data_IF_094769515625
#
_entry.id   IF_094769515625
#
_cell.length_a   1.000
_cell.length_b   1.000
_cell.length_c   1.000
_cell.angle_alpha   90.00
_cell.angle_beta   90.00
_cell.angle_gamma   90.00
#
_symmetry.space_group_name_H-M   'P 1'
#
loop_
_entity.id
_entity.type
_entity.pdbx_description
1 polymer ?
#
# COMPACT_ATOMS: atom_id res chain seq x y z
N UNK A 1 16.84 4.66 -42.20
CA UNK A 1 16.31 4.28 -40.55
C UNK A 1 14.22 3.72 -40.72
N UNK A 2 14.28 2.77 -40.89
CA UNK A 2 12.92 2.22 -40.67
C UNK A 2 11.79 2.13 -39.85
N UNK A 3 10.87 3.54 -39.92
CA UNK A 3 9.68 3.46 -39.22
C UNK A 3 9.10 2.47 -38.75
N UNK A 4 9.06 1.63 -37.48
CA UNK A 4 8.39 0.40 -37.68
C UNK A 4 6.75 0.98 -37.27
N UNK A 5 6.00 0.85 -38.18
CA UNK A 5 4.39 0.65 -38.18
C UNK A 5 4.39 -0.32 -37.22
N UNK A 6 3.63 -0.38 -36.17
CA UNK A 6 2.76 -1.38 -35.58
C UNK A 6 1.46 -0.84 -36.24
N UNK A 7 1.35 -2.27 -36.76
CA UNK A 7 -0.21 -2.71 -37.43
C UNK A 7 -1.13 -2.33 -36.44
N UNK A 8 -2.57 -1.84 -36.87
CA UNK A 8 -3.77 -1.79 -35.42
C UNK A 8 -3.70 -3.37 -35.48
N UNK A 9 -4.16 -3.46 -33.57
CA UNK A 9 -4.79 -4.71 -33.93
C UNK A 9 -5.91 -4.28 -33.81
N UNK A 10 -6.34 -5.42 -34.87
CA UNK A 10 -8.04 -4.78 -35.56
C UNK A 10 -9.17 -5.58 -34.01
N UNK A 11 -9.55 -5.17 -33.35
CA UNK A 11 -10.39 -4.94 -32.39
C UNK A 11 -11.80 -5.45 -32.74
N UNK A 12 -11.90 -6.32 -32.36
CA UNK A 12 -13.44 -7.27 -32.92
C UNK A 12 -14.24 -6.50 -32.28
N UNK A 13 -14.49 -5.44 -32.07
CA UNK A 13 -15.36 -4.57 -31.27
C UNK A 13 -16.68 -5.13 -31.00
N UNK A 14 -17.15 -6.03 -30.02
CA UNK A 14 -18.70 -6.16 -29.74
C UNK A 14 -19.04 -4.70 -29.22
N UNK A 15 -20.42 -4.32 -30.03
CA UNK A 15 -20.86 -3.36 -29.23
C UNK A 15 -22.21 -4.17 -28.35
N UNK A 16 -22.16 -3.24 -27.38
CA UNK A 16 -23.41 -3.69 -26.25
C UNK A 16 -24.31 -2.49 -25.83
N UNK A 17 -25.45 -2.53 -26.23
CA UNK A 17 -26.58 -1.63 -25.98
C UNK A 17 -27.31 -1.28 -24.63
N UNK A 18 -26.98 -0.49 -24.00
CA UNK A 18 -27.27 -0.57 -22.84
C UNK A 18 -27.90 1.21 -21.95
N UNK A 19 -29.02 1.37 -21.35
CA UNK A 19 -29.48 2.81 -20.95
C UNK A 19 -28.45 3.32 -19.54
N UNK A 20 -27.50 2.44 -18.71
CA UNK A 20 -26.94 3.02 -18.15
C UNK A 20 -25.46 2.12 -17.97
N UNK A 21 -24.40 2.78 -18.04
CA UNK A 21 -23.30 2.25 -17.85
C UNK A 21 -22.03 2.47 -16.89
N UNK A 22 -22.09 2.08 -15.66
CA UNK A 22 -21.34 2.22 -14.69
C UNK A 22 -19.81 1.24 -14.64
N UNK A 23 -19.14 1.96 -14.42
CA UNK A 23 -17.37 1.89 -15.35
C UNK A 23 -16.27 2.90 -14.05
N UNK A 24 -15.04 1.99 -13.90
CA UNK A 24 -14.34 2.63 -12.64
C UNK A 24 -13.69 3.71 -13.74
N UNK A 25 -13.44 4.81 -12.96
CA UNK A 25 -12.60 6.30 -13.55
C UNK A 25 -11.67 5.89 -14.20
N UNK A 26 -10.64 4.83 -14.01
CA UNK A 26 -9.49 4.38 -15.07
C UNK A 26 -10.20 4.21 -16.03
N UNK A 27 -11.15 3.69 -16.96
CA UNK A 27 -12.04 3.68 -17.87
C UNK A 27 -12.55 4.39 -18.99
N UNK A 28 -11.93 5.94 -17.98
CA UNK A 28 -12.65 7.05 -18.74
C UNK A 28 -11.50 7.68 -19.04
N UNK A 29 -11.09 7.61 -20.39
CA UNK A 29 -10.16 8.52 -20.84
C UNK A 29 -10.16 10.22 -20.45
N UNK A 30 -9.47 10.33 -19.92
CA UNK A 30 -9.80 11.92 -19.45
C UNK A 30 -8.51 12.96 -20.85
N UNK A 31 -8.95 13.26 -21.76
CA UNK A 31 -7.76 14.43 -22.03
C UNK A 31 -7.30 15.48 -21.38
N UNK A 32 -5.57 15.22 -20.95
CA UNK A 32 -5.13 16.07 -20.65
C UNK A 32 -5.07 17.57 -20.91
N UNK A 33 -5.94 18.43 -19.51
CA UNK A 33 -5.78 19.32 -19.98
C UNK A 33 -4.04 19.90 -20.24
N UNK A 34 -4.31 20.78 -21.12
CA UNK A 34 -2.80 21.25 -21.11
C UNK A 34 -1.83 22.73 -20.04
N UNK A 35 -2.46 23.53 -19.34
CA UNK A 35 -2.52 24.26 -17.93
C UNK A 35 -2.89 24.41 -17.10
N UNK A 36 -2.85 23.15 -16.65
CA UNK A 36 -3.69 22.69 -15.09
C UNK A 36 -2.07 22.14 -14.66
N UNK A 37 -1.50 22.86 -13.17
CA UNK A 37 -0.63 22.35 -12.63
C UNK A 37 -1.04 21.09 -11.84
N UNK A 38 -0.85 19.53 -12.25
CA UNK A 38 -1.35 18.53 -11.76
C UNK A 38 -1.39 18.20 -10.46
N UNK A 39 -2.09 19.24 -9.45
CA UNK A 39 -2.04 18.49 -8.21
C UNK A 39 -2.84 17.00 -8.17
N UNK A 40 -2.42 16.64 -7.68
CA UNK A 40 -2.52 14.91 -8.28
C UNK A 40 -2.79 14.80 -6.68
N UNK A 41 -4.19 13.80 -6.41
CA UNK A 41 -4.38 12.98 -5.12
C UNK A 41 -3.97 11.47 -5.48
N UNK A 42 -3.06 10.96 -4.88
CA UNK A 42 -2.42 9.71 -4.90
C UNK A 42 -2.63 9.16 -4.18
N UNK A 43 -2.93 7.73 -3.89
CA UNK A 43 -3.04 6.57 -2.90
C UNK A 43 -1.52 6.11 -2.78
N UNK A 44 -0.90 6.25 -2.01
CA UNK A 44 0.65 5.42 -1.65
C UNK A 44 -0.18 4.01 -1.14
N UNK A 45 0.82 2.81 -1.50
CA UNK A 45 0.83 1.47 -0.68
C UNK A 45 2.33 0.70 -0.86
N UNK A 46 2.48 0.44 0.51
CA UNK A 46 3.57 -0.47 1.11
C UNK A 46 2.79 -1.64 1.12
N UNK A 47 3.12 -2.88 0.07
CA UNK A 47 2.90 -4.32 0.75
C UNK A 47 3.89 -4.94 0.94
N UNK A 48 4.30 -5.45 2.04
CA UNK A 48 5.73 -6.12 2.57
C UNK A 48 4.79 -7.76 3.43
N UNK A 49 6.16 -9.00 2.99
CA UNK A 49 5.38 -9.83 3.73
C UNK A 49 6.52 -10.77 5.16
N UNK A 50 6.53 -10.63 5.90
CA UNK A 50 6.86 -10.99 7.00
C UNK A 50 6.85 -12.39 7.53
N UNK A 51 8.11 -13.08 8.17
CA UNK A 51 8.09 -14.16 8.87
C UNK A 51 8.02 -14.31 10.11
N UNK A 52 6.48 -15.04 10.63
CA UNK A 52 6.18 -14.83 11.85
C UNK A 52 5.43 -14.06 12.09
N UNK A 53 5.21 -14.38 13.51
CA UNK A 53 3.95 -12.71 14.26
C UNK A 53 4.32 -11.26 13.70
N UNK A 54 3.66 -10.24 13.59
CA UNK A 54 4.73 -8.65 13.48
C UNK A 54 3.98 -7.98 14.99
N UNK A 55 2.79 -8.68 15.80
CA UNK A 55 2.41 -7.78 16.84
C UNK A 55 1.59 -9.01 17.69
N UNK A 56 2.56 -9.13 18.83
CA UNK A 56 2.91 -10.51 19.69
C UNK A 56 2.45 -10.02 20.73
N UNK A 57 1.34 -10.62 21.40
CA UNK A 57 0.51 -10.01 22.71
C UNK A 57 1.42 -11.37 24.06
N UNK A 58 1.91 -10.82 24.66
CA UNK A 58 2.49 -12.01 25.99
C UNK A 58 1.91 -12.31 26.39
N UNK A 59 0.32 -12.64 26.24
CA UNK A 59 -0.69 -13.32 27.15
C UNK A 59 -1.25 -14.54 26.53
N UNK A 60 -1.05 -14.39 25.13
CA UNK A 60 -2.20 -15.11 24.16
C UNK A 60 -1.73 -16.19 23.34
N UNK A 61 -2.05 -17.35 23.50
CA UNK A 61 -1.13 -18.59 23.13
C UNK A 61 -1.34 -18.77 21.54
N UNK A 62 -2.66 -17.86 21.06
CA UNK A 62 -2.69 -17.92 19.62
C UNK A 62 -2.13 -16.63 19.15
N UNK A 63 -1.30 -16.56 18.19
CA UNK A 63 -0.79 -14.54 17.98
C UNK A 63 -1.22 -14.45 16.60
N UNK A 64 -2.77 -14.76 16.50
CA UNK A 64 -3.64 -14.54 15.09
C UNK A 64 -3.00 -13.10 14.60
N UNK A 65 -2.62 -13.12 13.03
CA UNK A 65 -2.59 -11.46 13.12
C UNK A 65 -3.88 -10.94 12.27
N UNK A 66 -4.79 -10.31 13.19
CA UNK A 66 -6.16 -9.42 12.56
C UNK A 66 -5.75 -8.13 12.76
N UNK A 67 -4.87 -7.45 12.93
CA UNK A 67 -4.75 -6.33 13.01
C UNK A 67 -5.18 -4.98 12.39
N UNK A 68 -6.15 -3.91 12.62
CA UNK A 68 -5.79 -2.71 12.16
C UNK A 68 -5.08 -1.56 12.97
N UNK A 69 -3.84 -1.00 12.22
CA UNK A 69 -2.80 0.05 11.97
C UNK A 69 -3.42 1.71 11.91
N UNK A 70 -3.44 2.24 13.29
CA UNK A 70 -3.22 3.67 12.76
C UNK A 70 -2.06 4.13 13.00
N UNK A 71 -1.65 5.30 12.33
CA UNK A 71 -0.80 6.16 12.55
C UNK A 71 -0.61 7.40 12.10
N UNK A 72 -1.45 8.41 13.38
CA UNK A 72 -1.67 8.84 13.11
C UNK A 72 -0.08 10.41 12.66
N UNK A 73 -0.89 11.95 12.10
CA UNK A 73 0.13 12.51 11.47
C UNK A 73 1.32 13.23 12.76
N UNK A 74 2.17 13.32 12.10
CA UNK A 74 3.38 14.00 13.03
C UNK A 74 4.24 13.20 14.03
N UNK A 75 4.04 11.61 13.96
CA UNK A 75 4.67 10.38 14.42
C UNK A 75 6.03 10.70 14.20
N UNK A 76 6.79 10.74 15.90
CA UNK A 76 8.47 11.29 15.62
C UNK A 76 9.39 10.04 15.33
N UNK A 77 10.37 10.11 14.34
CA UNK A 77 10.85 8.61 13.60
C UNK A 77 10.10 8.41 11.94
N UNK A 78 8.56 8.80 11.80
CA UNK A 78 8.23 8.38 11.01
C UNK A 78 8.16 9.01 9.67
N UNK A 79 7.93 10.67 10.21
CA UNK A 79 7.98 11.64 9.11
C UNK A 79 7.09 11.83 8.36
N UNK A 80 5.28 11.22 8.72
CA UNK A 80 4.58 11.15 7.58
C UNK A 80 3.53 13.00 8.30
N UNK A 81 3.13 13.55 7.62
CA UNK A 81 2.21 14.59 7.15
C UNK A 81 0.36 13.56 7.68
N UNK A 82 0.04 13.38 7.04
CA UNK A 82 -1.70 12.32 6.73
C UNK A 82 -1.04 11.40 7.74
N UNK A 83 -2.43 10.45 7.90
CA UNK A 83 -2.57 9.58 8.52
C UNK A 83 -1.94 8.11 7.83
N UNK A 84 -1.35 7.32 8.47
CA UNK A 84 -1.08 6.04 7.75
C UNK A 84 -2.09 4.87 7.94
N UNK A 85 -2.85 4.02 7.38
CA UNK A 85 -3.69 3.29 7.58
C UNK A 85 -2.99 2.23 7.22
N UNK A 86 -3.28 1.13 8.27
CA UNK A 86 -2.20 -0.30 8.05
C UNK A 86 -3.43 -1.27 8.11
N UNK A 87 -2.85 -3.08 7.86
CA UNK A 87 -3.76 -3.98 7.74
C UNK A 87 -2.87 -5.15 8.49
N UNK A 88 -2.43 -5.67 9.33
CA UNK A 88 -1.76 -7.01 9.11
C UNK A 88 -2.30 -8.78 9.61
N UNK A 89 -1.93 -9.24 8.38
CA UNK A 89 -2.97 -10.16 8.54
C UNK A 89 -1.79 -11.72 8.02
N UNK A 90 -2.69 -12.55 8.53
CA UNK A 90 -1.37 -14.03 8.61
C UNK A 90 -2.61 -15.00 7.67
N UNK A 91 -1.79 -15.94 7.82
CA UNK A 91 -2.60 -17.60 7.03
C UNK A 91 -3.81 -17.87 7.45
N UNK A 92 -4.30 -17.24 9.16
CA UNK A 92 -5.70 -17.97 9.22
C UNK A 92 -6.58 -17.42 8.49
N UNK A 93 -6.76 -15.75 7.52
CA UNK A 93 -7.41 -15.86 6.32
C UNK A 93 -6.85 -16.24 5.24
N UNK A 94 -6.28 -16.94 4.76
CA UNK A 94 -5.93 -17.07 3.61
C UNK A 94 -5.27 -16.40 2.64
N UNK A 95 -4.58 -15.62 3.07
CA UNK A 95 -3.70 -14.35 2.56
C UNK A 95 -2.56 -14.36 2.42
N UNK A 96 -1.58 -15.60 3.04
CA UNK A 96 -0.20 -15.56 3.44
C UNK A 96 -0.01 -17.25 3.14
N UNK A 97 1.52 -17.56 3.17
CA UNK A 97 1.53 -18.77 3.95
C UNK A 97 1.71 -19.02 5.00
N UNK A 98 1.62 -20.16 5.41
CA UNK A 98 1.83 -20.45 6.77
C UNK A 98 3.19 -19.87 7.70
N UNK A 99 3.08 -19.79 8.46
CA UNK A 99 4.51 -18.89 9.42
C UNK A 99 4.78 -17.63 8.28
N UNK A 100 3.84 -16.86 7.90
CA UNK A 100 4.00 -15.60 7.59
C UNK A 100 2.75 -14.19 7.83
N UNK A 101 2.96 -12.98 7.52
CA UNK A 101 2.25 -12.21 8.01
C UNK A 101 2.46 -11.35 6.89
N UNK A 102 1.38 -10.75 5.84
CA UNK A 102 0.82 -9.65 5.21
C UNK A 102 1.05 -8.22 6.35
N UNK A 103 1.75 -7.23 5.92
CA UNK A 103 1.75 -6.30 6.18
C UNK A 103 1.32 -5.23 5.12
N UNK A 104 -0.15 -4.54 5.02
CA UNK A 104 0.08 -3.30 4.34
C UNK A 104 -0.70 -2.55 4.70
N UNK A 105 0.09 -1.29 4.14
CA UNK A 105 0.50 -0.07 5.09
C UNK A 105 -0.06 1.26 3.08
N UNK A 106 -1.05 2.08 3.80
CA UNK A 106 -1.56 3.35 3.16
C UNK A 106 -1.57 4.21 3.28
N UNK A 107 -1.46 5.31 2.62
CA UNK A 107 -1.24 6.99 2.98
C UNK A 107 -1.98 7.11 2.00
N UNK A 108 -2.65 8.46 2.08
CA UNK A 108 -2.76 9.48 1.15
C UNK A 108 -2.08 10.76 0.47
N UNK A 109 -1.63 11.00 -0.15
CA UNK A 109 -0.71 12.16 -0.55
C UNK A 109 -1.38 13.25 -1.36
N UNK A 110 -0.75 13.99 -1.66
CA UNK A 110 -0.91 15.45 -2.62
C UNK A 110 -0.46 15.92 -3.22
N UNK A 111 0.51 15.19 -4.25
CA UNK A 111 1.42 15.41 -5.26
C UNK A 111 1.51 16.29 -6.38
N UNK A 112 2.83 17.61 -6.08
CA UNK A 112 2.62 18.14 -6.83
C UNK A 112 3.83 17.77 -7.66
N UNK A 113 5.08 16.71 -7.48
CA UNK A 113 6.28 16.83 -8.18
C UNK A 113 6.70 15.47 -7.89
N UNK A 114 7.26 14.91 -9.15
CA UNK A 114 7.86 13.02 -8.25
C UNK A 114 8.58 12.91 -7.61
N UNK A 115 9.13 14.53 -6.56
CA UNK A 115 9.83 14.73 -5.86
C UNK A 115 9.38 13.94 -4.15
N UNK A 116 8.25 14.17 -4.57
CA UNK A 116 6.80 14.49 -3.44
C UNK A 116 6.49 12.76 -3.40
N UNK A 117 6.07 12.33 -4.78
CA UNK A 117 5.86 10.48 -4.85
C UNK A 117 7.00 10.00 -3.99
N UNK A 118 8.57 9.72 -4.53
CA UNK A 118 9.65 9.30 -3.40
C UNK A 118 9.27 9.40 -1.71
N UNK A 119 9.48 11.03 -1.27
CA UNK A 119 8.89 10.92 -0.19
C UNK A 119 7.97 10.25 0.42
N UNK A 120 6.87 10.62 -0.18
CA UNK A 120 5.65 9.54 0.64
C UNK A 120 5.82 8.24 0.40
N UNK A 121 6.40 7.45 -0.34
CA UNK A 121 7.06 5.94 -0.42
C UNK A 121 8.27 5.76 0.83
N UNK A 122 9.45 6.74 0.77
CA UNK A 122 9.74 6.63 1.90
C UNK A 122 9.60 6.61 3.79
N UNK A 123 8.26 7.54 3.85
CA UNK A 123 7.39 7.58 4.66
C UNK A 123 6.79 6.17 5.22
N UNK A 124 6.05 5.25 4.26
CA UNK A 124 5.64 4.33 3.76
C UNK A 124 6.93 2.94 4.82
N UNK A 125 8.10 3.15 4.15
CA UNK A 125 9.03 2.63 4.23
C UNK A 125 9.52 2.32 5.61
N UNK A 126 9.68 3.95 6.42
CA UNK A 126 9.89 4.33 7.24
C UNK A 126 8.65 3.65 8.78
N UNK A 127 7.59 3.86 8.42
CA UNK A 127 6.73 3.41 9.25
C UNK A 127 6.66 1.81 9.63
N UNK A 128 6.69 1.07 8.26
CA UNK A 128 7.01 -0.62 8.05
C UNK A 128 8.18 -0.91 9.00
N UNK A 129 9.11 -0.49 8.74
CA UNK A 129 10.99 -0.42 9.69
C UNK A 129 9.72 -0.46 11.54
N UNK A 130 9.43 0.74 11.46
CA UNK A 130 8.88 0.95 13.11
C UNK A 130 8.00 0.01 13.61
N UNK A 131 7.67 -0.74 12.48
CA UNK A 131 6.47 -2.19 13.16
C UNK A 131 7.33 -3.34 13.13
N UNK A 132 8.13 -3.69 12.48
CA UNK A 132 8.74 -4.81 12.38
C UNK A 132 10.28 -4.79 13.41
N UNK A 133 10.70 -3.63 13.96
CA UNK A 133 11.83 -3.47 14.96
C UNK A 133 11.41 -3.33 16.20
N UNK A 134 10.28 -3.13 16.16
CA UNK A 134 9.71 -3.29 17.55
C UNK A 134 9.21 -5.10 17.78
N UNK A 135 8.63 -5.32 17.06
CA UNK A 135 8.57 -7.20 17.31
C UNK A 135 10.02 -8.18 17.45
N UNK A 136 11.17 -7.10 17.13
CA UNK A 136 12.31 -7.87 17.34
C UNK A 136 12.53 -7.69 18.78
N UNK A 137 12.43 -6.61 19.26
CA UNK A 137 13.07 -5.67 20.60
C UNK A 137 12.02 -6.78 21.60
N UNK A 138 11.48 -7.12 21.20
CA UNK A 138 10.12 -7.78 22.35
C UNK A 138 10.80 -9.14 22.48
N UNK A 139 10.98 -10.68 21.27
CA UNK A 139 11.83 -11.33 21.06
C UNK A 139 12.97 -11.48 21.88
N UNK A 140 14.22 -10.42 21.96
CA UNK A 140 15.46 -10.31 22.50
C UNK A 140 15.12 -10.43 23.92
N UNK A 141 14.60 -9.47 24.48
CA UNK A 141 14.09 -9.43 26.47
C UNK A 141 13.48 -11.20 26.60
N UNK A 142 12.82 -11.66 25.82
CA UNK A 142 12.29 -12.69 26.63
C UNK A 142 13.38 -13.69 26.80
N UNK A 143 14.37 -13.73 25.82
CA UNK A 143 14.97 -14.82 25.72
C UNK A 143 16.33 -14.70 26.49
N UNK A 144 16.72 -13.70 27.39
CA UNK A 144 17.68 -13.23 28.76
C UNK A 144 17.01 -13.50 30.29
N UNK A 145 15.82 -14.09 30.28
CA UNK A 145 15.07 -14.06 31.42
C UNK A 145 15.16 -15.86 31.85
#
# INVERSE_FOLDING_TARGET
MAASSAAPVASTGKTVKSKHVVVPRSALRTTPEPNKSSTRKVVHRRISIHRGPLITEPNEEDNEQRYIIVIPPGMSGIGNEAVIHGVAVDSSVDVAPEGYTVLHLTMAATITSEDEEGAAAAVLDRAARAITDRSRTEDSAAEEM
#
